data_IF_362726162104
#
_entry.id   IF_362726162104
#
_cell.length_a   1.000
_cell.length_b   1.000
_cell.length_c   1.000
_cell.angle_alpha   90.00
_cell.angle_beta   90.00
_cell.angle_gamma   90.00
#
_symmetry.space_group_name_H-M   'P 1'
#
loop_
_entity.id
_entity.type
_entity.pdbx_description
1 polymer ?
#
# COMPACT_ATOMS: atom_id res chain seq x y z
N UNK A 1 -4.98 -16.83 10.91
CA UNK A 1 -4.35 -15.49 10.77
C UNK A 1 -2.45 -16.10 10.19
N UNK A 2 -2.21 -15.57 9.15
CA UNK A 2 -0.82 -16.06 8.28
C UNK A 2 -0.17 -14.69 8.35
N UNK A 3 1.16 -14.98 8.58
CA UNK A 3 2.34 -14.06 7.96
C UNK A 3 2.04 -14.16 6.44
N UNK A 4 2.47 -13.64 5.78
CA UNK A 4 2.83 -13.73 4.26
C UNK A 4 4.12 -13.23 4.15
N UNK A 5 4.60 -13.61 2.79
CA UNK A 5 6.34 -12.74 2.64
C UNK A 5 5.67 -11.64 1.47
N UNK A 6 6.68 -10.84 1.50
CA UNK A 6 6.29 -9.10 1.16
C UNK A 6 7.24 -9.47 -0.03
N UNK A 7 6.32 -8.97 -1.51
CA UNK A 7 7.38 -8.99 -2.48
C UNK A 7 8.00 -7.78 -2.68
N UNK A 8 9.16 -7.70 -2.99
CA UNK A 8 9.90 -6.28 -3.46
C UNK A 8 10.36 -5.86 -4.66
N UNK A 9 10.56 -5.11 -5.08
CA UNK A 9 10.95 -4.48 -6.31
C UNK A 9 12.31 -5.21 -6.29
N UNK A 10 12.79 -5.52 -7.59
CA UNK A 10 11.95 -5.22 -8.88
C UNK A 10 11.34 -6.66 -9.26
N UNK A 11 10.70 -7.30 -8.36
CA UNK A 11 9.65 -8.58 -8.63
C UNK A 11 8.29 -7.73 -9.70
N UNK A 12 8.30 -8.52 -11.12
CA UNK A 12 7.25 -7.92 -12.30
C UNK A 12 5.90 -7.67 -11.14
N UNK A 13 5.28 -8.59 -10.14
CA UNK A 13 4.50 -8.85 -10.04
C UNK A 13 3.89 -7.17 -9.31
N UNK A 14 4.64 -6.82 -8.89
CA UNK A 14 3.79 -5.13 -8.47
C UNK A 14 3.81 -4.36 -9.46
N UNK A 15 4.21 -4.40 -10.31
CA UNK A 15 3.26 -4.06 -11.59
C UNK A 15 2.07 -4.16 -12.33
N UNK A 16 1.45 -5.70 -11.83
CA UNK A 16 0.22 -5.71 -12.14
C UNK A 16 -0.81 -4.76 -11.72
N UNK A 17 -1.84 -4.64 -12.70
CA UNK A 17 -3.07 -4.19 -12.23
C UNK A 17 -3.90 -4.96 -11.45
N UNK A 18 -4.46 -4.76 -10.11
CA UNK A 18 -5.35 -5.75 -9.48
C UNK A 18 -6.63 -5.54 -9.99
N UNK A 19 -7.58 -6.68 -9.77
CA UNK A 19 -8.67 -7.07 -9.95
C UNK A 19 -9.55 -6.55 -8.84
N UNK A 20 -10.68 -5.99 -9.40
CA UNK A 20 -11.98 -5.83 -8.30
C UNK A 20 -12.13 -6.89 -7.71
N UNK A 21 -12.66 -7.11 -6.65
CA UNK A 21 -13.52 -7.91 -6.38
C UNK A 21 -14.78 -8.37 -5.93
N UNK A 22 -15.40 -9.33 -6.67
CA UNK A 22 -16.80 -9.46 -6.97
C UNK A 22 -18.14 -8.76 -5.30
N UNK A 23 -17.69 -9.76 -4.67
CA UNK A 23 -18.03 -9.22 -3.18
C UNK A 23 -17.29 -9.74 -1.80
N UNK A 24 -17.20 -9.27 -0.74
CA UNK A 24 -16.13 -9.24 0.12
C UNK A 24 -17.97 -10.83 1.19
N UNK A 25 -16.86 -11.87 0.56
CA UNK A 25 -17.22 -13.02 1.80
C UNK A 25 -15.63 -13.22 2.89
N UNK A 26 -16.09 -14.82 3.21
CA UNK A 26 -15.41 -15.11 4.03
C UNK A 26 -13.59 -15.16 3.93
N UNK A 27 -13.64 -15.71 2.47
CA UNK A 27 -12.13 -15.58 2.31
C UNK A 27 -11.68 -14.08 1.49
N UNK A 28 -12.06 -13.17 1.62
CA UNK A 28 -11.60 -11.74 1.54
C UNK A 28 -11.24 -11.14 2.93
N UNK A 29 -12.06 -11.92 3.98
CA UNK A 29 -12.07 -11.29 5.65
C UNK A 29 -10.82 -12.20 5.69
N UNK A 30 -10.00 -13.25 5.74
CA UNK A 30 -9.28 -14.26 6.05
C UNK A 30 -8.12 -13.16 5.11
N UNK A 31 -8.30 -12.90 3.87
CA UNK A 31 -6.94 -12.34 3.21
C UNK A 31 -6.85 -11.26 4.12
N UNK A 32 -7.55 -9.94 4.52
CA UNK A 32 -7.41 -8.92 5.03
C UNK A 32 -6.89 -9.05 6.82
N UNK A 33 -7.37 -10.12 7.42
CA UNK A 33 -6.56 -10.45 8.35
C UNK A 33 -5.10 -10.82 8.01
N UNK A 34 -4.80 -11.64 7.45
CA UNK A 34 -3.70 -11.64 7.12
C UNK A 34 -2.37 -10.62 6.46
N UNK A 35 -3.49 -9.64 5.32
CA UNK A 35 -2.75 -8.91 5.30
C UNK A 35 -2.26 -8.34 6.42
N UNK A 36 -2.96 -7.82 7.56
CA UNK A 36 -3.13 -6.80 8.69
C UNK A 36 -1.88 -7.58 9.58
N UNK A 37 -2.01 -8.50 9.63
CA UNK A 37 -0.75 -9.65 10.49
C UNK A 37 0.29 -9.24 9.81
N UNK A 38 0.60 -9.41 8.65
CA UNK A 38 1.77 -9.41 7.41
C UNK A 38 2.40 -7.53 8.18
N UNK A 39 1.73 -6.60 8.04
CA UNK A 39 1.74 -5.12 7.76
C UNK A 39 2.37 -5.27 9.18
N UNK A 40 1.66 -5.46 10.56
CA UNK A 40 1.80 -4.87 12.01
C UNK A 40 3.48 -5.66 12.06
N UNK A 41 3.49 -6.93 11.53
CA UNK A 41 4.89 -7.57 11.64
C UNK A 41 6.39 -7.41 10.96
N UNK A 42 5.68 -6.43 10.08
CA UNK A 42 6.77 -5.24 9.12
C UNK A 42 6.62 -3.93 9.54
N UNK A 43 6.51 -4.05 11.08
CA UNK A 43 5.81 -2.40 10.94
C UNK A 43 5.56 -1.35 9.86
N UNK A 44 4.67 -2.01 9.04
CA UNK A 44 4.40 -0.55 8.45
C UNK A 44 2.83 -0.24 8.52
N UNK A 45 2.18 0.81 8.08
CA UNK A 45 1.15 1.38 8.04
C UNK A 45 0.48 1.28 7.06
N UNK A 46 0.38 0.67 6.31
CA UNK A 46 -0.27 0.30 4.75
C UNK A 46 0.29 -1.04 4.36
N UNK A 47 -0.66 -1.79 3.32
CA UNK A 47 -0.48 -2.54 2.38
C UNK A 47 -1.68 -3.03 1.58
N UNK A 48 -1.17 -3.40 0.39
CA UNK A 48 -2.06 -3.48 -0.48
C UNK A 48 -1.72 -5.03 -1.11
N UNK A 49 -2.70 -6.01 -1.45
CA UNK A 49 -2.57 -7.35 -1.85
C UNK A 49 -1.72 -7.96 -2.29
N UNK A 50 -1.66 -6.81 -3.74
CA UNK A 50 -0.48 -7.21 -4.63
C UNK A 50 0.93 -7.35 -3.90
N UNK A 51 1.27 -6.66 -3.13
CA UNK A 51 2.53 -6.72 -2.13
C UNK A 51 2.73 -8.22 -1.55
N UNK A 52 1.94 -9.14 -1.01
CA UNK A 52 1.50 -10.54 -1.04
C UNK A 52 1.41 -11.22 -1.98
N UNK A 53 1.65 -10.87 -3.24
CA UNK A 53 1.55 -11.56 -4.33
C UNK A 53 -0.01 -12.02 -5.20
N UNK A 54 -0.92 -11.28 -4.56
CA UNK A 54 -2.34 -11.50 -4.49
C UNK A 54 -2.83 -10.33 -5.64
N UNK A 55 -3.42 -10.27 -6.90
CA UNK A 55 -3.38 -8.87 -7.55
C UNK A 55 -5.27 -8.71 -7.27
N UNK A 56 -5.58 -8.39 -6.15
CA UNK A 56 -6.96 -8.06 -6.08
C UNK A 56 -6.82 -7.21 -5.32
N UNK A 57 -7.91 -5.87 -5.45
CA UNK A 57 -8.01 -4.59 -5.50
C UNK A 57 -8.40 -4.33 -3.45
N UNK A 58 -7.52 -4.73 -2.91
CA UNK A 58 -8.17 -5.11 -1.25
C UNK A 58 -6.68 -4.61 -0.72
N UNK A 59 -6.63 -3.13 0.43
CA UNK A 59 -5.82 -2.33 0.75
C UNK A 59 -6.17 -2.45 2.62
N UNK A 60 -5.40 -2.81 3.24
CA UNK A 60 -5.18 -2.97 4.87
C UNK A 60 -4.49 -1.10 5.00
N UNK A 61 -4.94 -0.68 6.41
CA UNK A 61 -4.24 0.40 6.90
C UNK A 61 -3.85 0.29 8.55
N UNK A 62 -3.22 1.04 9.28
CA UNK A 62 -3.37 1.48 10.22
C UNK A 62 -2.61 2.36 10.49
N UNK A 63 -2.89 4.02 10.61
CA UNK A 63 -1.90 4.72 10.97
C UNK A 63 -2.23 5.67 12.75
N UNK A 64 -2.34 4.44 13.37
CA UNK A 64 -2.85 4.82 14.88
C UNK A 64 -1.34 5.07 15.66
N UNK A 65 -1.16 6.26 15.88
CA UNK A 65 0.50 6.38 16.64
C UNK A 65 0.51 6.12 18.16
N UNK A 66 -0.40 5.52 18.87
CA UNK A 66 -1.17 5.53 20.01
C UNK A 66 -0.50 4.00 20.50
N UNK A 67 0.48 4.02 21.08
CA UNK A 67 1.48 2.32 21.51
C UNK A 67 -0.15 1.36 22.54
N UNK A 68 -0.65 0.49 21.80
CA UNK A 68 -1.27 -0.45 22.37
C UNK A 68 -2.76 -0.05 22.01
N UNK A 69 -3.07 0.62 21.18
CA UNK A 69 -4.36 1.10 20.66
C UNK A 69 -4.35 0.95 19.08
N UNK A 70 -4.98 -0.26 18.31
CA UNK A 70 -5.13 -0.31 17.43
C UNK A 70 -6.45 0.21 16.41
N UNK A 71 -5.48 0.44 15.28
CA UNK A 71 -7.45 1.44 14.86
C UNK A 71 -7.11 0.66 12.97
N UNK A 72 -7.24 -0.50 12.80
CA UNK A 72 -7.23 -0.85 11.56
C UNK A 72 -8.50 -0.87 10.71
N UNK A 73 -8.21 -0.52 9.48
CA UNK A 73 -9.10 0.26 8.26
C UNK A 73 -8.50 -1.03 6.96
N UNK A 74 -10.11 -0.68 6.38
CA UNK A 74 -10.16 -2.08 5.41
C UNK A 74 -10.56 -1.45 4.00
N UNK A 75 -10.04 -2.01 2.90
CA UNK A 75 -10.68 -0.71 2.00
C UNK A 75 -11.21 -2.14 1.09
N UNK A 76 -11.72 -2.52 0.51
CA UNK A 76 -12.16 -3.25 -0.86
C UNK A 76 -12.72 -2.43 -1.70
N UNK A 77 -12.00 -2.73 -2.94
CA UNK A 77 -12.66 -1.86 -3.89
C UNK A 77 -12.36 -0.32 -4.27
N UNK A 78 -11.52 0.23 -3.42
CA UNK A 78 -11.65 1.74 -3.34
C UNK A 78 -11.42 2.63 -4.76
N UNK A 79 -12.00 3.18 -4.64
CA UNK A 79 -12.43 4.86 -5.73
C UNK A 79 -11.84 5.88 -4.99
N UNK A 80 -11.39 6.59 -6.04
CA UNK A 80 -10.69 7.96 -5.54
C UNK A 80 -12.30 8.66 -5.91
N UNK A 81 -12.95 9.50 -5.53
CA UNK A 81 -13.65 10.30 -6.16
C UNK A 81 -13.71 12.30 -6.20
N UNK A 82 -12.97 12.68 -5.23
CA UNK A 82 -12.52 13.58 -5.42
C UNK A 82 -11.18 14.21 -4.89
N UNK A 83 -10.39 15.13 -5.45
CA UNK A 83 -9.09 15.25 -5.15
C UNK A 83 -8.58 16.78 -5.16
N UNK A 84 -8.26 17.13 -3.92
CA UNK A 84 -8.01 18.82 -3.69
C UNK A 84 -7.02 18.82 -4.35
N UNK A 85 -7.25 20.36 -5.00
CA UNK A 85 -5.77 20.21 -6.16
C UNK A 85 -4.97 21.09 -5.16
N UNK A 86 -4.47 21.53 -3.87
CA UNK A 86 -3.33 21.68 -3.22
C UNK A 86 -2.46 20.44 -2.36
N UNK A 87 -1.82 20.56 -2.66
CA UNK A 87 -0.72 19.17 -2.17
C UNK A 87 -0.21 19.46 -1.10
N UNK A 88 0.17 17.85 -0.66
CA UNK A 88 1.34 18.29 0.83
C UNK A 88 2.27 17.30 0.51
N UNK A 89 3.41 17.50 1.09
CA UNK A 89 4.81 16.55 0.65
C UNK A 89 4.71 15.76 2.05
N UNK A 90 4.90 14.50 2.18
CA UNK A 90 5.05 13.62 2.59
C UNK A 90 6.38 12.51 2.60
N UNK A 91 7.49 12.49 3.50
CA UNK A 91 8.23 11.39 3.02
C UNK A 91 7.64 10.26 3.25
N UNK A 92 8.27 9.49 2.26
CA UNK A 92 7.03 8.19 1.90
C UNK A 92 8.35 7.08 1.73
N UNK A 93 7.69 6.21 2.63
CA UNK A 93 8.51 4.62 2.33
C UNK A 93 7.42 3.62 2.13
N UNK A 94 8.20 2.21 1.47
CA UNK A 94 7.16 1.07 1.11
C UNK A 94 7.63 -0.31 1.75
N UNK A 95 7.28 -0.96 2.06
CA UNK A 95 7.57 -2.53 2.18
C UNK A 95 8.18 -3.25 0.87
N UNK A 96 7.59 -2.91 -0.10
CA UNK A 96 8.04 -3.74 -1.43
C UNK A 96 9.25 -2.96 -2.04
N UNK A 97 9.52 -1.60 -1.00
CA UNK A 97 11.07 -1.08 -1.52
C UNK A 97 11.39 -1.03 -0.36
N UNK A 98 12.25 -1.41 0.09
CA UNK A 98 12.34 -1.79 1.43
C UNK A 98 13.86 -0.88 1.53
N UNK A 99 14.46 -0.11 3.20
CA UNK A 99 14.71 1.05 3.48
C UNK A 99 15.30 1.89 2.21
N UNK A 100 14.16 2.87 1.79
CA UNK A 100 14.49 3.83 0.54
C UNK A 100 13.03 4.53 1.40
N UNK A 101 13.55 6.14 0.95
CA UNK A 101 12.51 6.78 1.58
C UNK A 101 12.74 8.13 0.43
N UNK A 102 11.87 8.85 0.29
CA UNK A 102 11.88 10.12 -0.47
C UNK A 102 10.66 11.10 -0.08
N UNK A 103 10.46 12.24 -0.48
CA UNK A 103 9.66 13.54 -0.46
C UNK A 103 8.56 12.96 -1.54
N UNK A 104 7.31 12.83 -1.96
CA UNK A 104 6.18 12.83 -3.00
C UNK A 104 5.32 13.95 -2.16
N UNK A 105 5.16 14.62 -3.55
CA UNK A 105 3.71 15.40 -3.48
C UNK A 105 2.50 14.74 -3.96
N UNK A 106 1.58 15.12 -3.03
CA UNK A 106 0.24 14.26 -3.39
C UNK A 106 -1.11 15.16 -2.77
N UNK A 107 -2.61 15.17 -3.51
CA UNK A 107 -3.42 15.45 -3.59
C UNK A 107 -3.15 15.77 -1.44
N UNK A 108 -3.80 16.46 -0.79
CA UNK A 108 -3.81 16.90 0.69
C UNK A 108 -5.17 16.27 1.19
N UNK A 109 -5.92 16.13 0.55
CA UNK A 109 -7.36 15.65 1.13
C UNK A 109 -7.95 14.82 -0.25
N UNK A 110 -8.31 13.66 -0.23
CA UNK A 110 -9.24 13.28 -1.16
C UNK A 110 -10.65 12.43 -0.33
N UNK A 111 -11.76 11.97 -1.41
CA UNK A 111 -12.73 11.37 -0.86
C UNK A 111 -12.45 9.95 -1.58
N UNK A 112 -12.77 8.96 -0.95
CA UNK A 112 -12.38 7.33 -1.11
C UNK A 112 -13.94 6.77 -1.02
N UNK A 113 -14.38 5.92 -2.13
CA UNK A 113 -15.28 5.11 -1.85
C UNK A 113 -14.92 4.05 -1.93
N UNK A 114 -15.84 3.34 -0.78
CA UNK A 114 -15.31 1.83 -0.94
C UNK A 114 -16.10 0.45 -0.25
N UNK A 115 -15.93 -0.68 -0.22
CA UNK A 115 -16.30 -1.99 0.74
C UNK A 115 -15.55 -1.71 1.99
N UNK A 116 -15.91 -2.39 3.26
CA UNK A 116 -15.72 -2.55 4.44
C UNK A 116 -15.46 -4.26 4.40
N UNK A 117 -14.39 -4.34 5.44
CA UNK A 117 -14.63 -5.74 6.02
C UNK A 117 -15.88 -6.76 6.22
N UNK A 118 -16.98 -5.77 5.77
CA UNK A 118 -18.29 -6.47 5.96
C UNK A 118 -18.93 -6.41 4.44
N UNK A 119 -18.04 -5.71 3.55
CA UNK A 119 -18.90 -5.96 2.19
C UNK A 119 -19.84 -4.86 2.09
N UNK A 120 -19.70 -3.40 3.42
CA UNK A 120 -20.67 -2.44 3.62
C UNK A 120 -20.01 -1.37 2.87
N UNK A 121 -21.15 -0.25 2.02
CA UNK A 121 -19.86 0.61 1.47
C UNK A 121 -20.49 1.87 2.45
N UNK A 122 -18.52 2.86 2.51
CA UNK A 122 -18.64 3.86 3.35
C UNK A 122 -17.90 4.74 2.34
N UNK A 123 -18.36 5.69 2.45
CA UNK A 123 -16.97 6.76 2.18
C UNK A 123 -16.51 7.22 3.12
N UNK A 124 -15.31 7.76 2.46
CA UNK A 124 -14.46 8.29 3.70
C UNK A 124 -13.69 9.45 2.71
N UNK A 125 -13.77 10.63 4.36
CA UNK A 125 -13.14 12.12 3.75
C UNK A 125 -11.33 11.88 4.82
N UNK A 126 -10.83 12.04 3.66
CA UNK A 126 -9.24 11.27 3.72
C UNK A 126 -8.72 13.07 3.80
N UNK A 127 -8.09 13.42 5.07
CA UNK A 127 -6.58 14.61 4.54
C UNK A 127 -5.43 13.94 5.63
N UNK A 128 -4.73 14.79 5.56
CA UNK A 128 -3.06 14.62 6.55
C UNK A 128 -2.81 13.48 5.88
N UNK A 129 -2.08 12.79 6.81
CA UNK A 129 -1.50 11.32 6.62
C UNK A 129 -2.18 9.92 5.85
N UNK A 130 -3.49 10.23 6.81
CA UNK A 130 -4.46 9.34 6.18
C UNK A 130 -4.65 9.07 4.67
N UNK A 131 -4.55 10.30 4.24
CA UNK A 131 -4.72 11.00 2.97
C UNK A 131 -3.82 10.61 2.03
N UNK A 132 -2.26 10.55 2.19
CA UNK A 132 -1.13 10.52 1.76
C UNK A 132 -1.23 8.87 1.33
N UNK A 133 -1.16 7.72 2.33
CA UNK A 133 -1.45 6.37 2.55
C UNK A 133 -2.19 5.87 2.00
N UNK A 134 -3.34 6.67 2.09
CA UNK A 134 -4.61 5.81 1.43
C UNK A 134 -4.24 5.70 -0.22
N UNK A 135 -3.25 7.04 -0.54
CA UNK A 135 -3.46 7.74 -1.96
C UNK A 135 -1.92 5.92 -2.73
N UNK A 136 -1.30 6.15 -1.59
CA UNK A 136 0.16 6.00 -1.52
C UNK A 136 -0.35 3.52 -1.94
N UNK A 137 -1.01 3.44 -1.06
CA UNK A 137 -1.71 2.09 -1.39
C UNK A 137 -2.67 1.45 -2.60
N UNK A 138 -3.41 2.93 -3.17
CA UNK A 138 -4.15 2.64 -4.35
C UNK A 138 -3.20 3.07 -5.32
N UNK A 139 -2.09 3.64 -5.26
CA UNK A 139 -0.96 3.37 -6.54
C UNK A 139 -0.56 1.72 -6.75
N UNK A 140 -0.48 1.38 -5.66
CA UNK A 140 -0.49 -0.43 -5.63
C UNK A 140 -0.95 -0.99 -6.83
N UNK A 141 -2.33 -0.91 -6.67
CA UNK A 141 -3.92 -1.41 -6.96
C UNK A 141 -3.67 -1.00 -9.12
N UNK A 142 -2.84 -0.06 -9.00
CA UNK A 142 -2.69 0.17 -10.64
C UNK A 142 -1.31 -0.10 -11.09
N UNK A 143 -0.48 -0.73 -10.41
CA UNK A 143 1.37 -1.20 -10.57
C UNK A 143 2.30 -0.19 -10.46
N UNK A 144 1.70 1.09 -9.74
CA UNK A 144 2.31 2.38 -9.33
C UNK A 144 3.22 2.13 -7.59
N UNK A 145 4.69 2.29 -7.91
CA UNK A 145 5.25 2.26 -6.42
C UNK A 145 5.60 4.08 -6.51
N UNK A 146 6.26 4.68 -5.36
CA UNK A 146 6.08 5.95 -4.86
C UNK A 146 7.66 6.20 -5.70
N UNK A 147 8.25 5.99 -6.30
CA UNK A 147 9.35 5.82 -6.59
C UNK A 147 9.41 6.19 -8.39
N UNK A 148 8.65 5.81 -8.62
CA UNK A 148 7.92 6.20 -10.02
C UNK A 148 7.74 7.55 -10.17
N UNK A 149 7.13 8.58 -8.91
CA UNK A 149 6.96 9.64 -9.06
C UNK A 149 8.56 10.76 -8.84
N UNK A 150 9.95 10.07 -8.60
CA UNK A 150 10.88 10.32 -8.51
C UNK A 150 11.87 10.51 -10.06
N UNK A 151 12.71 11.12 -10.04
CA UNK A 151 13.79 11.32 -10.96
C UNK A 151 13.96 10.11 -11.94
N UNK A 152 14.07 9.90 -13.05
CA UNK A 152 14.41 8.75 -13.35
C UNK A 152 16.31 8.36 -12.64
N UNK A 153 17.00 9.44 -12.98
CA UNK A 153 17.87 8.72 -12.12
C UNK A 153 18.15 8.27 -10.66
N UNK A 154 16.79 9.45 -9.44
CA UNK A 154 17.22 8.62 -8.55
C UNK A 154 16.59 7.13 -8.09
N UNK A 155 15.30 7.16 -9.36
CA UNK A 155 14.36 6.36 -9.40
C UNK A 155 15.73 4.71 -9.67
N UNK A 156 16.40 5.06 -10.56
CA UNK A 156 17.49 3.87 -11.34
C UNK A 156 18.19 3.27 -10.11
N UNK A 157 18.67 4.22 -9.45
CA UNK A 157 19.95 3.76 -7.96
C UNK A 157 19.24 3.18 -7.03
N UNK A 158 17.88 3.38 -6.89
CA UNK A 158 17.36 2.57 -5.70
C UNK A 158 16.84 1.39 -6.52
N UNK A 159 16.32 1.12 -7.83
CA UNK A 159 16.19 -0.16 -8.46
C UNK A 159 17.47 -0.94 -8.05
N UNK A 160 18.73 -0.56 -8.67
CA UNK A 160 20.15 -0.95 -8.63
C UNK A 160 20.49 -1.50 -7.13
N UNK A 161 20.02 -0.66 -5.96
CA UNK A 161 21.00 -0.87 -4.71
C UNK A 161 19.56 -1.90 -4.69
N UNK A 162 18.94 -1.76 -4.39
CA UNK A 162 17.63 -3.17 -4.48
C UNK A 162 17.60 -4.97 -4.68
N UNK A 163 18.66 -4.30 -6.49
CA UNK A 163 18.80 -5.86 -7.30
C UNK A 163 19.77 -5.95 -6.55
N UNK A 164 21.09 -5.21 -6.06
CA UNK A 164 22.14 -5.76 -5.73
C UNK A 164 22.07 -6.77 -4.19
N UNK A 165 21.15 -6.30 -3.34
CA UNK A 165 20.48 -6.66 -1.86
C UNK A 165 20.04 -8.41 -2.52
N UNK A 166 19.30 -8.45 -3.42
CA UNK A 166 19.01 -9.70 -3.73
C UNK A 166 19.89 -10.61 -4.39
N UNK A 167 20.91 -10.01 -4.97
CA UNK A 167 21.92 -10.75 -5.30
C UNK A 167 23.02 -11.49 -4.51
N UNK A 168 23.17 -10.37 -3.53
CA UNK A 168 24.18 -11.11 -2.17
C UNK A 168 23.60 -12.01 -1.54
N UNK A 169 21.84 -11.44 -1.49
CA UNK A 169 21.49 -12.92 -0.51
C UNK A 169 21.81 -13.77 -1.07
N UNK A 170 21.76 -14.19 -2.41
CA UNK A 170 21.36 -15.58 -3.56
C UNK A 170 22.55 -16.52 -3.58
N UNK A 171 23.72 -15.40 -2.91
CA UNK A 171 24.78 -16.29 -2.74
C UNK A 171 25.01 -16.95 -1.01
N UNK A 172 24.86 -16.40 -0.35
CA UNK A 172 24.59 -16.84 0.63
C UNK A 172 23.63 -17.99 1.10
#
# INVERSE_FOLDING_TARGET
>A
MTVKTIITEPNKLLRQVSKSVDRVGKDEQELMDDMLDTMYKANGIGLAAIQIGIPKRIIVMDISKKEGKKEPRYFVNPVIKNKDPSKATYEEGCLSVPNQFAEIDRPSKCDVEYLDYNGEKQLLKADGLLATCIQHEMDHLEGILFIDYLSKLKKSMIIKKLSKLKSNTAIL
#
